data_IF_479717714820
#
_entry.id   IF_479717714820
#
_cell.length_a   1.000
_cell.length_b   1.000
_cell.length_c   1.000
_cell.angle_alpha   90.00
_cell.angle_beta   90.00
_cell.angle_gamma   90.00
#
_symmetry.space_group_name_H-M   'P 1'
#
loop_
_entity.id
_entity.type
_entity.pdbx_description
1 polymer ?
#
# COMPACT_ATOMS: atom_id res chain seq x y z
N UNK A 1 -10.52 11.08 16.28
CA UNK A 1 -11.64 10.48 15.27
C UNK A 1 -11.16 10.82 13.38
N UNK A 2 -11.45 9.98 12.75
CA UNK A 2 -11.44 10.48 11.51
C UNK A 2 -12.75 12.00 11.25
N UNK A 3 -12.47 12.95 10.88
CA UNK A 3 -13.82 13.76 10.19
C UNK A 3 -14.43 13.36 8.26
N UNK A 4 -14.63 12.22 8.60
CA UNK A 4 -14.93 11.55 7.53
C UNK A 4 -16.81 12.57 7.42
N UNK A 5 -16.53 13.39 5.95
CA UNK A 5 -17.83 13.71 5.30
C UNK A 5 -18.28 12.86 5.13
N UNK A 6 -19.91 12.93 5.01
CA UNK A 6 -20.77 11.65 5.60
C UNK A 6 -20.88 10.53 3.87
N UNK A 7 -20.54 11.45 2.89
CA UNK A 7 -21.12 10.25 1.81
C UNK A 7 -19.93 9.15 1.48
N UNK A 8 -18.37 9.59 2.00
CA UNK A 8 -17.35 9.27 2.13
C UNK A 8 -17.09 8.21 3.17
N UNK A 9 -17.90 7.85 4.16
CA UNK A 9 -18.22 7.36 5.34
C UNK A 9 -18.42 5.67 4.27
N UNK A 10 -19.69 5.94 4.22
CA UNK A 10 -20.07 4.40 3.52
C UNK A 10 -19.44 4.20 2.01
N UNK A 11 -18.69 4.82 1.64
CA UNK A 11 -17.78 4.16 0.59
C UNK A 11 -16.07 3.52 1.30
N UNK A 12 -15.82 3.91 2.41
CA UNK A 12 -14.94 3.85 2.83
C UNK A 12 -14.96 2.20 3.82
N UNK A 13 -16.67 1.91 4.01
CA UNK A 13 -17.16 0.80 4.98
C UNK A 13 -17.67 -0.25 3.80
N UNK A 14 -17.72 0.51 2.54
CA UNK A 14 -18.34 -1.19 1.51
C UNK A 14 -16.64 -1.16 1.04
N UNK A 15 -15.94 -1.15 1.15
CA UNK A 15 -14.53 -1.48 0.16
C UNK A 15 -14.12 -2.40 0.55
N UNK A 16 -13.29 -3.38 -0.02
CA UNK A 16 -12.71 -4.45 0.37
C UNK A 16 -11.16 -4.24 0.69
N UNK A 17 -10.56 -4.40 2.49
CA UNK A 17 -9.83 -3.78 2.79
C UNK A 17 -8.87 -4.97 2.41
N UNK A 18 -9.27 -6.29 2.04
CA UNK A 18 -8.15 -7.12 1.37
C UNK A 18 -6.79 -6.85 0.67
N UNK A 19 -5.49 -7.43 0.81
CA UNK A 19 -5.33 -8.30 2.16
C UNK A 19 -5.27 -7.32 3.12
N UNK A 20 -5.58 -6.33 3.52
CA UNK A 20 -5.34 -5.33 4.72
C UNK A 20 -6.79 -5.72 6.20
N UNK A 21 -6.43 -5.44 7.22
CA UNK A 21 -7.35 -5.56 8.21
C UNK A 21 -8.02 -4.09 7.93
N UNK A 22 -9.63 -4.31 8.46
CA UNK A 22 -10.33 -3.17 8.21
C UNK A 22 -9.58 -1.14 9.33
N UNK A 23 -8.72 -1.95 10.25
CA UNK A 23 -7.79 -0.94 11.12
C UNK A 23 -6.56 -1.01 10.88
N UNK A 24 -5.93 -1.79 9.99
CA UNK A 24 -3.94 -1.16 9.39
C UNK A 24 -4.34 -0.70 8.55
N UNK A 25 -4.19 0.75 8.80
CA UNK A 25 -3.99 2.13 8.73
C UNK A 25 -2.91 2.05 7.49
N UNK A 26 -1.85 1.76 8.04
CA UNK A 26 -0.32 1.51 6.84
C UNK A 26 -0.72 0.49 5.54
N UNK A 27 -1.62 -0.25 6.08
CA UNK A 27 -1.57 -1.55 4.98
C UNK A 27 -2.72 -0.65 3.76
N UNK A 28 -4.31 -0.02 4.72
CA UNK A 28 -5.33 0.27 3.47
C UNK A 28 -4.51 1.63 2.59
N UNK A 29 -3.68 2.08 3.33
CA UNK A 29 -3.07 3.13 2.38
C UNK A 29 -2.02 3.27 1.30
N UNK A 30 -1.42 2.10 1.17
CA UNK A 30 -0.96 1.04 -0.20
C UNK A 30 -1.72 0.16 -0.56
N UNK A 31 -2.83 -0.01 -0.06
CA UNK A 31 -3.90 -1.28 -1.36
C UNK A 31 -4.61 -0.29 -1.78
N UNK A 32 -4.27 -0.20 -3.20
CA UNK A 32 -4.07 0.17 -4.61
C UNK A 32 -5.92 -0.16 -5.20
N UNK A 33 -6.17 -1.31 -4.92
CA UNK A 33 -7.73 -1.82 -5.13
C UNK A 33 -8.28 -1.27 -4.17
N UNK A 34 -8.57 -1.23 -2.63
CA UNK A 34 -8.83 -0.53 -1.83
C UNK A 34 -9.29 0.94 -2.27
N UNK A 35 -8.04 1.75 -2.49
CA UNK A 35 -7.63 3.28 -2.80
C UNK A 35 -8.44 3.41 -3.89
N UNK A 36 -8.74 2.43 -5.23
CA UNK A 36 -9.80 2.48 -5.88
C UNK A 36 -11.19 2.36 -5.68
N UNK A 37 -11.62 1.55 -5.51
CA UNK A 37 -12.98 1.25 -4.83
C UNK A 37 -13.77 2.01 -3.89
N UNK A 38 -12.73 3.16 -3.21
CA UNK A 38 -12.83 4.38 -2.12
C UNK A 38 -13.11 5.02 -3.24
N UNK A 39 -12.52 5.47 -3.81
CA UNK A 39 -12.08 6.79 -4.88
C UNK A 39 -13.57 6.73 -5.62
N UNK A 40 -13.63 5.33 -6.69
CA UNK A 40 -14.74 5.27 -7.45
C UNK A 40 -15.90 5.44 -6.86
N UNK A 41 -15.96 5.14 -5.51
CA UNK A 41 -17.43 5.20 -4.51
C UNK A 41 -17.50 6.80 -4.22
N UNK A 42 -16.63 7.48 -3.94
CA UNK A 42 -16.85 8.71 -3.68
C UNK A 42 -17.04 9.98 -4.76
N UNK A 43 -16.65 9.61 -6.06
CA UNK A 43 -16.65 10.25 -7.71
C UNK A 43 -18.05 10.30 -7.67
N UNK A 44 -19.00 8.72 -7.28
CA UNK A 44 -19.82 8.63 -7.64
C UNK A 44 -21.15 9.06 -6.50
N UNK A 45 -21.35 9.01 -5.37
CA UNK A 45 -21.72 9.34 -4.49
C UNK A 45 -21.29 10.59 -3.83
N UNK A 46 -20.42 11.74 -4.05
CA UNK A 46 -19.82 12.94 -3.19
C UNK A 46 -20.27 13.67 -4.07
N UNK A 47 -20.25 15.02 -3.53
CA UNK A 47 -20.66 16.36 -4.47
C UNK A 47 -18.77 16.49 -4.99
N UNK A 48 -18.43 17.22 -6.00
CA UNK A 48 -17.22 17.60 -6.32
C UNK A 48 -16.13 18.29 -5.10
N UNK A 49 -16.95 18.87 -4.66
CA UNK A 49 -16.27 19.69 -3.03
C UNK A 49 -16.14 18.62 -2.19
N UNK A 50 -17.33 17.99 -1.66
CA UNK A 50 -17.14 16.82 -0.75
C UNK A 50 -15.70 15.60 -1.27
N UNK A 51 -15.89 15.00 -2.65
CA UNK A 51 -14.87 14.56 -3.23
C UNK A 51 -13.36 15.14 -2.99
N UNK A 52 -13.45 16.15 -3.18
CA UNK A 52 -12.24 16.98 -2.89
C UNK A 52 -11.58 16.94 -1.43
N UNK A 53 -12.61 17.16 -0.67
CA UNK A 53 -12.54 17.47 1.13
C UNK A 53 -12.37 15.82 1.44
N UNK A 54 -12.69 14.82 0.63
CA UNK A 54 -12.57 13.60 1.03
C UNK A 54 -11.10 13.03 0.75
N UNK A 55 -11.10 13.47 -0.39
CA UNK A 55 -9.34 13.26 -0.52
C UNK A 55 -8.13 13.77 0.04
N UNK A 56 -8.67 15.17 0.70
CA UNK A 56 -7.66 15.55 1.27
C UNK A 56 -7.45 15.06 2.97
N UNK A 57 -8.90 14.29 3.52
CA UNK A 57 -8.29 13.80 4.64
C UNK A 57 -8.02 12.79 4.36
N UNK A 58 -8.48 11.58 3.20
CA UNK A 58 -7.63 10.60 2.94
C UNK A 58 -5.93 10.75 2.90
N UNK A 59 -5.25 11.69 1.93
CA UNK A 59 -3.85 11.94 2.23
C UNK A 59 -3.13 12.37 3.95
N UNK A 60 -4.19 13.16 4.38
CA UNK A 60 -3.70 13.41 6.02
C UNK A 60 -3.71 12.06 6.41
N UNK A 61 -4.31 11.24 6.77
CA UNK A 61 -4.80 9.89 7.55
C UNK A 61 -3.76 9.11 7.23
N UNK A 62 -2.93 9.01 6.17
CA UNK A 62 -2.23 8.38 5.61
C UNK A 62 -1.01 9.22 5.69
N UNK A 63 -0.70 10.15 5.85
CA UNK A 63 0.28 10.80 6.61
C UNK A 63 0.49 11.05 7.79
N UNK A 64 -0.64 10.90 8.11
CA UNK A 64 -0.27 10.41 9.94
C UNK A 64 0.21 9.39 10.56
N UNK A 65 0.47 8.48 9.62
CA UNK A 65 0.82 7.09 9.71
C UNK A 65 2.40 6.60 8.90
N UNK A 66 2.70 8.11 8.30
CA UNK A 66 4.16 8.53 7.66
C UNK A 66 4.28 7.67 6.41
N UNK A 67 2.83 7.85 5.34
CA UNK A 67 2.65 7.35 4.43
C UNK A 67 2.43 8.20 3.50
N UNK A 68 3.11 8.52 2.34
CA UNK A 68 2.80 9.46 1.65
C UNK A 68 2.21 8.84 0.08
N UNK A 69 0.64 8.97 0.39
CA UNK A 69 0.07 7.88 -1.08
C UNK A 69 0.37 8.59 -2.26
N UNK A 70 0.62 9.30 -2.58
CA UNK A 70 1.74 9.97 -3.93
C UNK A 70 3.08 9.37 -4.10
N UNK A 71 3.59 9.14 -2.72
CA UNK A 71 4.85 8.00 -3.06
C UNK A 71 5.26 7.56 -1.79
N UNK A 72 4.78 6.21 -1.78
CA UNK A 72 4.15 5.50 -1.00
C UNK A 72 5.88 4.56 -0.44
N UNK A 73 6.50 4.60 -1.69
CA UNK A 73 7.73 3.40 -0.88
C UNK A 73 9.08 4.19 -0.47
N UNK A 74 9.38 3.93 0.84
CA UNK A 74 10.74 4.87 0.97
C UNK A 74 12.06 4.58 0.64
N UNK A 75 12.74 5.32 0.15
CA UNK A 75 14.11 5.36 -0.52
C UNK A 75 14.75 4.78 -0.12
N UNK A 76 15.21 4.29 0.78
CA UNK A 76 15.50 2.96 1.11
C UNK A 76 15.42 1.17 0.61
N UNK A 77 14.04 1.52 0.38
CA UNK A 77 13.30 0.61 -0.45
C UNK A 77 13.34 0.14 -2.23
N UNK A 78 13.26 1.38 -2.25
CA UNK A 78 14.04 2.05 -3.82
C UNK A 78 14.98 1.62 -4.23
N UNK A 79 16.06 1.51 -3.44
CA UNK A 79 17.30 1.45 -3.41
C UNK A 79 17.54 -0.06 -3.47
N UNK A 80 17.36 -1.16 -2.56
CA UNK A 80 16.65 -2.68 -2.14
C UNK A 80 16.16 -2.98 -3.63
N UNK A 81 14.98 -2.59 -4.30
CA UNK A 81 14.52 -3.00 -5.51
C UNK A 81 15.66 -2.71 -6.58
N UNK A 82 16.34 -1.77 -6.63
CA UNK A 82 17.70 -1.78 -7.62
C UNK A 82 18.35 -2.98 -7.24
N UNK A 83 18.92 -3.02 -6.33
CA UNK A 83 20.44 -4.05 -6.16
C UNK A 83 20.00 -5.46 -6.29
N UNK A 84 18.67 -5.95 -6.09
CA UNK A 84 18.41 -7.19 -6.07
C UNK A 84 18.11 -7.64 -7.71
N UNK A 85 18.56 -8.71 -8.55
CA UNK A 85 18.36 -8.98 -9.85
C UNK A 85 17.08 -9.49 -10.02
N UNK A 86 16.60 -8.32 -10.83
CA UNK A 86 14.88 -9.52 -11.17
C UNK A 86 14.71 -10.73 -11.98
N UNK A 87 16.10 -10.83 -12.09
CA UNK A 87 16.43 -12.42 -13.27
C UNK A 87 15.14 -12.19 -14.66
N UNK A 88 14.26 -13.14 -15.24
CA UNK A 88 13.72 -12.80 -16.41
C UNK A 88 12.41 -12.27 -16.36
N UNK A 89 12.25 -11.52 -14.90
CA UNK A 89 10.81 -11.02 -15.35
C UNK A 89 10.54 -9.84 -15.65
N UNK A 90 9.64 -9.47 -16.78
CA UNK A 90 9.15 -8.28 -17.31
C UNK A 90 8.21 -7.95 -16.61
N UNK A 91 7.31 -8.52 -15.59
CA UNK A 91 5.88 -8.13 -14.98
C UNK A 91 6.10 -8.09 -13.17
N UNK A 92 4.93 -7.68 -12.84
CA UNK A 92 5.03 -8.05 -11.13
C UNK A 92 4.47 -8.85 -10.73
N UNK A 93 3.89 -10.22 -11.21
CA UNK A 93 3.42 -11.36 -11.08
C UNK A 93 4.42 -12.16 -10.82
N UNK A 94 5.48 -12.20 -12.10
CA UNK A 94 6.51 -12.98 -12.24
C UNK A 94 7.43 -12.47 -11.37
N UNK A 95 8.00 -11.21 -11.33
CA UNK A 95 9.16 -11.11 -10.02
C UNK A 95 8.17 -11.13 -8.57
N UNK A 96 6.61 -10.92 -8.41
CA UNK A 96 6.42 -11.37 -6.86
C UNK A 96 6.41 -12.90 -6.73
N UNK A 97 6.89 -13.71 -8.09
CA UNK A 97 6.88 -15.50 -7.86
C UNK A 97 8.32 -15.81 -7.67
N UNK A 98 9.03 -15.00 -7.99
CA UNK A 98 10.38 -14.80 -7.95
C UNK A 98 10.79 -14.75 -6.63
N UNK A 99 11.04 -15.93 -6.25
CA UNK A 99 11.94 -16.47 -4.34
C UNK A 99 13.33 -15.76 -4.32
N UNK A 100 13.92 -16.10 -5.40
CA UNK A 100 15.23 -14.92 -5.49
C UNK A 100 15.04 -13.76 -5.14
N UNK A 101 14.58 -13.08 -5.61
CA UNK A 101 14.03 -11.51 -5.95
C UNK A 101 13.56 -11.02 -4.69
N UNK A 102 12.21 -11.89 -4.05
CA UNK A 102 11.96 -11.83 -2.79
C UNK A 102 12.79 -11.94 -1.48
N UNK A 103 13.29 -12.47 -0.98
CA UNK A 103 14.12 -13.26 -0.93
C UNK A 103 15.21 -12.02 -0.21
N UNK A 104 15.90 -12.09 -1.61
CA UNK A 104 17.16 -10.80 -1.44
C UNK A 104 16.21 -9.55 -0.98
N UNK A 105 15.32 -9.24 -1.67
CA UNK A 105 14.39 -7.57 -1.50
C UNK A 105 13.94 -7.61 0.03
N UNK A 106 13.69 -8.83 0.88
CA UNK A 106 13.26 -8.61 2.55
C UNK A 106 14.85 -8.47 2.84
N UNK A 107 15.37 -9.11 2.64
CA UNK A 107 17.00 -8.97 2.76
C UNK A 107 17.40 -8.03 3.13
N UNK A 108 17.31 -6.95 1.97
CA UNK A 108 18.14 -5.89 1.61
C UNK A 108 17.03 -4.98 2.53
N UNK A 109 15.93 -4.97 2.87
CA UNK A 109 15.24 -4.33 3.45
C UNK A 109 15.42 -4.18 4.60
N UNK A 110 15.15 -5.67 5.63
CA UNK A 110 15.73 -5.87 7.00
C UNK A 110 17.32 -4.83 7.45
N UNK A 111 18.44 -4.89 6.79
CA UNK A 111 19.71 -4.57 6.35
C UNK A 111 19.24 -2.69 6.21
N UNK A 112 18.44 -2.14 5.63
CA UNK A 112 18.69 -1.23 5.46
C UNK A 112 17.65 -0.08 5.14
N UNK A 113 16.96 -1.09 5.87
CA UNK A 113 15.11 0.09 6.14
C UNK A 113 15.40 -0.20 7.93
N UNK A 114 14.98 1.23 8.14
CA UNK A 114 14.85 0.98 9.69
C UNK A 114 13.35 1.56 10.41
N UNK A 115 12.87 1.44 11.54
CA UNK A 115 11.73 2.02 12.17
C UNK A 115 10.55 1.84 11.32
N UNK A 116 9.67 3.13 10.82
CA UNK A 116 8.44 3.24 9.76
C UNK A 116 8.87 2.62 8.70
N UNK A 117 9.78 3.15 7.97
CA UNK A 117 10.40 2.74 6.60
C UNK A 117 10.51 1.33 6.62
N UNK A 118 11.09 0.44 7.16
CA UNK A 118 11.06 -1.21 7.38
C UNK A 118 9.78 -1.30 7.42
N UNK A 119 8.52 -1.01 8.16
CA UNK A 119 7.03 -1.50 7.95
C UNK A 119 6.40 -0.67 6.83
N UNK A 120 6.69 0.38 6.54
CA UNK A 120 5.78 0.62 5.02
C UNK A 120 6.35 -0.38 3.90
N UNK A 121 8.02 -0.05 4.17
CA UNK A 121 8.36 -0.69 3.09
C UNK A 121 8.06 -2.47 3.09
N UNK A 122 7.51 -2.95 4.03
CA UNK A 122 6.98 -4.30 4.11
C UNK A 122 5.78 -4.38 3.49
N UNK A 123 4.59 -3.39 3.88
CA UNK A 123 3.41 -3.27 3.55
C UNK A 123 3.34 -2.54 2.24
N UNK A 124 3.89 -1.69 1.68
CA UNK A 124 4.01 -1.76 0.15
C UNK A 124 4.07 -2.58 -0.55
N UNK A 125 5.30 -3.45 -0.20
CA UNK A 125 5.54 -4.75 -1.00
C UNK A 125 4.68 -6.37 -0.77
N UNK A 126 4.08 -6.27 0.39
CA UNK A 126 2.72 -7.44 0.36
C UNK A 126 1.32 -6.79 -0.26
N UNK A 127 1.69 -5.46 -0.38
CA UNK A 127 -0.11 -4.76 -1.30
C UNK A 127 0.56 -4.78 -2.59
N UNK A 128 1.18 -4.48 -3.05
CA UNK A 128 1.75 -4.35 -4.53
C UNK A 128 1.99 -6.45 -5.29
N UNK A 129 2.36 -7.21 -4.27
CA UNK A 129 2.20 -8.25 -4.64
C UNK A 129 0.65 -9.23 -4.45
N UNK A 130 0.32 -8.77 -3.79
CA UNK A 130 -1.00 -8.55 -3.76
C UNK A 130 -1.75 -9.00 -5.26
N UNK A 131 -1.79 -7.28 -5.14
CA UNK A 131 -2.33 -6.63 -6.60
C UNK A 131 -2.18 -7.60 -7.97
N UNK A 132 -0.65 -8.04 -7.71
CA UNK A 132 -0.69 -9.08 -8.57
C UNK A 132 -0.97 -10.70 -8.34
N UNK A 133 -1.91 -10.89 -7.80
CA UNK A 133 -2.69 -11.65 -7.53
C UNK A 133 -1.70 -13.07 -6.50
N UNK A 134 -0.32 -12.90 -6.04
CA UNK A 134 0.54 -13.05 -5.41
C UNK A 134 0.76 -12.64 -4.24
N UNK A 135 0.71 -14.37 -2.91
CA UNK A 135 0.62 -13.65 -1.26
C UNK A 135 2.04 -14.10 -1.36
N UNK A 136 2.66 -12.98 -0.82
CA UNK A 136 4.18 -12.65 -0.17
C UNK A 136 4.40 -13.11 1.20
N UNK A 137 3.20 -12.85 1.96
CA UNK A 137 3.37 -12.74 3.38
C UNK A 137 3.87 -13.18 4.40
N UNK A 138 4.21 -15.38 4.09
CA UNK A 138 5.00 -15.73 4.59
C UNK A 138 6.71 -15.35 4.29
N UNK A 139 7.41 -14.42 3.43
CA UNK A 139 8.60 -13.81 3.32
C UNK A 139 8.89 -13.33 4.17
N UNK A 140 7.77 -12.26 4.74
CA UNK A 140 8.51 -10.67 5.56
C UNK A 140 8.71 -11.56 6.96
N UNK A 141 8.16 -12.66 7.51
CA UNK A 141 7.94 -13.19 8.52
C UNK A 141 8.52 -12.56 10.11
N UNK A 142 8.69 -11.29 9.92
CA UNK A 142 7.95 -10.24 11.13
C UNK A 142 7.37 -9.26 11.44
#
# INVERSE_FOLDING_TARGET
MLNIIGCAKDCVSHADPSPCKPNDTSCLCVNAKYSEEVGNCIQKKCSPEDAKAAAEVGIKYCKAVGIDPENPWPSCSINCQSEVPRGNCSDDKCLCKNKDFIEGYVWCLKKNCHGEDLKTSKCVAEAYCHAAGVDISSVFGY
#
